data_IF_542430870424
#
_entry.id   IF_542430870424
#
_cell.length_a   1.000
_cell.length_b   1.000
_cell.length_c   1.000
_cell.angle_alpha   90.00
_cell.angle_beta   90.00
_cell.angle_gamma   90.00
#
_symmetry.space_group_name_H-M   'P 1'
#
loop_
_entity.id
_entity.type
_entity.pdbx_description
1 polymer ?
#
# COMPACT_ATOMS: atom_id res chain seq x y z
N UNK A 1 -18.46 18.63 3.28
CA UNK A 1 -18.82 16.80 3.10
C UNK A 1 -19.02 16.69 1.54
N UNK A 2 -18.39 16.01 0.78
CA UNK A 2 -18.44 15.31 -0.49
C UNK A 2 -19.47 14.36 -0.50
N UNK A 3 -20.42 14.46 -1.68
CA UNK A 3 -21.72 13.07 -1.99
C UNK A 3 -20.95 12.09 -2.14
N UNK A 4 -21.62 10.77 -2.09
CA UNK A 4 -21.13 9.58 -2.24
C UNK A 4 -20.79 9.59 -4.11
N UNK A 5 -19.54 9.04 -4.39
CA UNK A 5 -18.94 8.55 -5.68
C UNK A 5 -19.34 7.60 -6.37
N UNK A 6 -19.56 7.37 -7.62
CA UNK A 6 -19.72 5.99 -8.06
C UNK A 6 -18.41 5.49 -8.13
N UNK A 7 -17.73 4.13 -7.45
CA UNK A 7 -16.21 4.19 -7.24
C UNK A 7 -15.94 3.08 -8.49
N UNK A 8 -16.86 2.55 -9.07
CA UNK A 8 -16.00 2.31 -10.42
C UNK A 8 -16.23 3.05 -11.63
N UNK A 9 -17.20 3.86 -11.62
CA UNK A 9 -16.95 5.29 -12.55
C UNK A 9 -16.02 6.17 -12.38
N UNK A 10 -15.45 6.07 -11.03
CA UNK A 10 -13.79 6.86 -10.70
C UNK A 10 -13.29 6.17 -11.08
N UNK A 11 -12.84 4.97 -10.69
CA UNK A 11 -12.15 3.92 -11.43
C UNK A 11 -11.85 4.34 -13.27
N UNK A 12 -12.79 3.99 -13.14
CA UNK A 12 -12.91 4.41 -15.07
C UNK A 12 -12.19 5.84 -15.40
N UNK A 13 -12.79 6.83 -14.92
CA UNK A 13 -12.01 7.84 -15.17
C UNK A 13 -10.77 8.50 -15.29
N UNK A 14 -9.68 7.45 -14.01
CA UNK A 14 -8.49 7.90 -13.68
C UNK A 14 -8.15 6.55 -14.36
N UNK A 15 -8.40 5.60 -14.79
CA UNK A 15 -7.18 4.75 -15.46
C UNK A 15 -5.63 4.95 -16.25
N UNK A 16 -5.69 6.24 -16.52
CA UNK A 16 -4.72 6.43 -16.84
C UNK A 16 -3.53 6.92 -15.89
N UNK A 17 -3.81 7.30 -14.84
CA UNK A 17 -3.37 7.60 -13.37
C UNK A 17 -2.87 6.51 -12.55
N UNK A 18 -3.71 5.48 -13.20
CA UNK A 18 -3.33 3.64 -12.60
C UNK A 18 -2.51 3.24 -13.03
N UNK A 19 -1.30 3.91 -13.96
CA UNK A 19 -0.53 3.09 -14.79
C UNK A 19 1.11 4.66 -14.36
N UNK A 20 2.36 3.17 -14.92
CA UNK A 20 3.57 4.49 -14.10
C UNK A 20 3.23 5.87 -15.26
N UNK A 21 3.51 6.76 -14.75
CA UNK A 21 4.93 6.79 -13.89
C UNK A 21 4.06 6.71 -12.49
N UNK A 22 2.55 7.60 -12.49
CA UNK A 22 2.02 8.19 -10.84
C UNK A 22 1.43 6.52 -10.43
N UNK A 23 0.46 5.90 -11.08
CA UNK A 23 -0.09 4.39 -10.44
C UNK A 23 -0.69 4.76 -8.92
N UNK A 24 -0.89 5.86 -8.40
CA UNK A 24 -1.59 6.06 -7.37
C UNK A 24 -2.76 7.03 -7.39
N UNK A 25 -3.50 7.22 -7.09
CA UNK A 25 -4.44 8.89 -6.96
C UNK A 25 -5.33 8.23 -5.74
N UNK A 26 -5.41 9.25 -4.61
CA UNK A 26 -6.02 9.86 -3.59
C UNK A 26 -7.30 10.15 -3.78
N UNK A 27 -8.02 9.84 -3.21
CA UNK A 27 -9.84 10.22 -3.71
C UNK A 27 -10.28 11.37 -2.81
N UNK A 28 -10.08 11.18 -1.91
CA UNK A 28 -10.44 11.77 -0.66
C UNK A 28 -9.34 12.83 -0.29
N UNK A 29 -8.95 13.80 -0.15
CA UNK A 29 -8.04 15.40 0.24
C UNK A 29 -8.24 15.33 1.42
N UNK A 30 -7.63 15.93 2.56
CA UNK A 30 -7.48 17.08 3.76
C UNK A 30 -8.37 15.90 4.53
N UNK A 31 -8.62 14.89 4.99
CA UNK A 31 -9.14 13.87 5.66
C UNK A 31 -8.57 12.94 6.89
N UNK A 32 -8.45 12.94 7.43
CA UNK A 32 -8.27 11.85 8.69
C UNK A 32 -7.65 10.66 7.94
N UNK A 33 -8.63 10.16 7.01
CA UNK A 33 -8.44 8.74 6.31
C UNK A 33 -8.01 9.17 5.37
N UNK A 34 -6.76 8.57 4.72
CA UNK A 34 -6.34 8.81 3.31
C UNK A 34 -6.50 7.40 2.64
N UNK A 35 -7.60 7.51 1.50
CA UNK A 35 -8.34 6.57 0.79
C UNK A 35 -7.35 6.88 -0.46
N UNK A 36 -6.70 5.74 -1.10
CA UNK A 36 -5.89 5.64 -1.93
C UNK A 36 -6.26 4.59 -3.04
N UNK A 37 -6.18 4.75 -4.76
CA UNK A 37 -6.74 3.88 -5.40
C UNK A 37 -5.09 3.64 -6.14
N UNK A 38 -4.54 2.24 -6.35
CA UNK A 38 -3.29 2.18 -6.64
C UNK A 38 -3.31 0.96 -7.92
N UNK A 39 -2.59 1.27 -8.81
CA UNK A 39 -2.39 0.55 -9.70
C UNK A 39 -1.23 -0.01 -9.87
N UNK A 40 -0.83 -0.54 -11.01
CA UNK A 40 0.74 -0.98 -11.43
C UNK A 40 1.30 -1.38 -12.46
N UNK A 41 2.40 -1.80 -13.04
CA UNK A 41 3.27 -2.32 -12.23
C UNK A 41 3.82 -1.51 -11.39
N UNK A 42 4.21 -2.28 -10.07
CA UNK A 42 5.28 -1.50 -9.31
C UNK A 42 5.84 -3.06 -8.57
N UNK A 43 7.49 -3.19 -8.36
CA UNK A 43 7.64 -4.12 -7.65
C UNK A 43 9.01 -3.02 -6.92
N UNK A 44 8.52 -3.40 -5.47
CA UNK A 44 9.49 -2.75 -4.83
C UNK A 44 10.59 -3.59 -3.60
N UNK A 45 11.86 -3.10 -3.38
CA UNK A 45 12.91 -3.98 -2.18
C UNK A 45 12.19 -3.47 -0.91
N UNK A 46 12.31 -2.07 -0.94
CA UNK A 46 12.23 -1.93 0.52
C UNK A 46 11.22 -1.70 0.76
N UNK A 47 11.00 -1.95 2.28
CA UNK A 47 9.27 -1.94 3.69
C UNK A 47 9.38 -1.03 3.85
N UNK A 48 7.95 -0.47 3.86
CA UNK A 48 7.54 0.91 4.44
C UNK A 48 7.30 0.67 5.98
N UNK A 49 7.44 1.01 6.87
CA UNK A 49 6.96 1.01 8.43
C UNK A 49 6.25 1.95 8.89
N UNK A 50 5.10 2.09 9.11
CA UNK A 50 4.59 3.06 10.04
C UNK A 50 3.45 2.37 11.12
N UNK A 51 3.30 3.29 11.84
CA UNK A 51 2.16 2.82 13.34
C UNK A 51 1.11 2.82 13.65
N UNK A 52 0.95 3.17 11.71
CA UNK A 52 -0.90 2.76 12.27
C UNK A 52 -1.16 1.55 11.14
N UNK A 53 -2.39 1.12 11.51
CA UNK A 53 -2.85 0.15 10.72
C UNK A 53 -3.39 0.37 8.50
N UNK A 54 -3.51 -0.62 8.42
CA UNK A 54 -3.70 -0.48 6.73
C UNK A 54 -4.32 -1.36 6.10
N UNK A 55 -5.18 -0.83 5.78
CA UNK A 55 -7.04 -1.56 5.07
C UNK A 55 -6.26 -2.09 3.51
N UNK A 56 -6.44 -3.24 2.97
CA UNK A 56 -6.09 -3.46 1.86
C UNK A 56 -7.60 -4.07 1.05
N UNK A 57 -8.01 -3.51 -0.48
CA UNK A 57 -9.20 -4.21 -1.13
C UNK A 57 -8.60 -4.51 -2.35
N UNK A 58 -8.53 -5.94 -2.81
CA UNK A 58 -8.38 -5.62 -4.03
C UNK A 58 -9.43 -5.86 -5.17
N UNK A 59 -9.53 -4.58 -5.96
CA UNK A 59 -11.07 -4.38 -6.67
C UNK A 59 -10.49 -5.08 -8.24
N UNK A 60 -9.94 -5.02 -8.70
CA UNK A 60 -9.35 -5.90 -10.06
C UNK A 60 -7.70 -6.22 -10.16
N UNK A 61 -7.68 -7.77 -10.39
CA UNK A 61 -6.86 -8.56 -10.12
C UNK A 61 -6.35 -8.64 -8.70
N UNK A 62 -4.89 -9.26 -8.59
CA UNK A 62 -4.09 -10.06 -7.32
C UNK A 62 -3.04 -8.93 -6.95
N UNK A 63 -2.62 -9.31 -5.71
CA UNK A 63 -1.30 -8.18 -5.98
C UNK A 63 -0.70 -9.17 -4.48
N UNK A 64 0.41 -9.56 -4.29
CA UNK A 64 1.19 -10.10 -3.11
C UNK A 64 1.67 -8.92 -2.17
N UNK A 65 1.60 -8.91 -0.96
CA UNK A 65 2.03 -8.24 0.30
C UNK A 65 3.02 -8.75 1.17
N UNK A 66 4.05 -8.46 0.56
CA UNK A 66 5.07 -9.09 1.15
C UNK A 66 5.63 -8.37 2.95
N UNK A 67 5.54 -9.22 4.02
CA UNK A 67 5.64 -8.56 5.29
C UNK A 67 7.08 -9.26 5.86
N UNK A 68 7.62 -8.51 6.69
CA UNK A 68 8.41 -9.22 7.64
C UNK A 68 7.41 -9.51 8.66
N UNK A 69 7.86 -11.24 8.91
CA UNK A 69 7.53 -11.24 10.49
C UNK A 69 8.24 -12.49 10.85
N UNK A 70 8.94 -12.08 12.07
CA UNK A 70 9.85 -12.90 13.28
C UNK A 70 11.03 -13.12 12.08
N UNK A 71 11.31 -12.05 11.93
CA UNK A 71 12.96 -10.85 11.10
C UNK A 71 13.00 -12.14 9.42
N UNK A 72 11.60 -12.66 9.15
CA UNK A 72 11.32 -13.44 7.62
C UNK A 72 10.48 -12.75 6.82
N UNK A 73 11.13 -12.73 5.53
CA UNK A 73 9.44 -12.10 4.51
C UNK A 73 8.93 -13.20 4.74
N UNK A 74 7.74 -13.25 4.46
CA UNK A 74 6.37 -13.83 4.33
C UNK A 74 5.72 -12.92 3.23
N UNK A 75 5.01 -13.82 2.03
CA UNK A 75 4.42 -13.04 1.26
C UNK A 75 2.87 -13.48 1.13
N UNK A 76 2.13 -12.94 1.13
CA UNK A 76 0.29 -12.75 1.70
C UNK A 76 0.36 -12.23 0.18
N UNK A 77 -0.38 -13.04 -0.56
CA UNK A 77 -1.53 -12.87 -1.86
C UNK A 77 -3.24 -12.64 -1.36
N UNK A 78 -3.19 -11.10 -1.88
CA UNK A 78 -4.47 -10.51 -1.53
C UNK A 78 -5.26 -10.77 -2.88
N UNK A 79 -6.21 -11.65 -3.38
CA UNK A 79 -6.58 -12.32 -4.43
C UNK A 79 -7.75 -11.14 -4.68
N UNK A 80 -7.89 -10.46 -6.29
CA UNK A 80 -9.35 -9.98 -6.28
C UNK A 80 -9.97 -9.92 -5.51
N UNK A 81 -11.20 -9.49 -5.58
CA UNK A 81 -12.41 -9.33 -4.53
C UNK A 81 -12.15 -9.87 -2.82
N UNK A 82 -10.76 -10.03 -2.56
CA UNK A 82 -10.57 -9.60 -0.90
C UNK A 82 -9.73 -8.55 -0.10
N UNK A 83 -9.69 -8.75 0.81
CA UNK A 83 -9.56 -7.55 1.85
C UNK A 83 -8.75 -8.14 2.75
N UNK A 84 -8.27 -7.42 3.47
CA UNK A 84 -6.56 -7.71 4.06
C UNK A 84 -6.59 -6.67 4.99
N UNK A 85 -6.21 -6.99 6.56
CA UNK A 85 -6.04 -5.41 7.34
C UNK A 85 -4.65 -5.84 8.21
N UNK A 86 -3.49 -4.96 7.24
CA UNK A 86 -2.31 -4.91 8.10
C UNK A 86 -2.31 -4.88 9.45
N UNK A 87 -2.17 -5.35 10.43
CA UNK A 87 -1.39 -4.74 11.38
C UNK A 87 -0.26 -3.59 11.71
N UNK A 88 -0.55 -2.97 12.63
CA UNK A 88 0.34 -1.54 13.12
C UNK A 88 1.69 -2.41 12.95
N UNK A 89 2.40 -1.51 12.82
CA UNK A 89 4.40 -2.04 13.07
C UNK A 89 4.85 -3.30 12.04
N UNK A 90 4.07 -3.83 11.27
CA UNK A 90 4.69 -4.55 10.29
C UNK A 90 5.25 -4.25 9.14
N UNK A 91 6.41 -4.23 8.85
CA UNK A 91 7.36 -3.90 7.88
C UNK A 91 6.89 -4.42 6.51
N UNK A 92 6.45 -3.59 5.39
CA UNK A 92 5.81 -4.44 4.10
C UNK A 92 5.80 -4.03 2.71
N UNK A 93 5.87 -4.66 1.92
CA UNK A 93 6.52 -4.00 0.56
C UNK A 93 5.50 -4.88 -0.07
N UNK A 94 4.29 -3.63 -0.92
CA UNK A 94 3.60 -3.91 -1.90
C UNK A 94 4.07 -4.11 -3.32
N UNK A 95 4.01 -5.55 -3.82
CA UNK A 95 4.03 -6.16 -5.00
C UNK A 95 3.13 -6.16 -5.79
N UNK A 96 2.81 -5.24 -6.73
CA UNK A 96 1.66 -4.62 -7.40
C UNK A 96 2.00 -5.09 -8.93
N UNK A 97 0.69 -6.12 -9.93
CA UNK A 97 1.23 -6.04 -11.35
C UNK A 97 0.55 -5.44 -12.38
N UNK A 98 0.99 -5.39 -13.23
CA UNK A 98 -0.03 -4.84 -14.67
C UNK A 98 -1.77 -4.40 -15.11
N UNK A 99 -2.44 -3.65 -14.90
CA UNK A 99 -3.55 -3.59 -15.04
C UNK A 99 -4.35 -4.34 -13.73
N UNK A 100 -3.71 -3.85 -12.94
CA UNK A 100 -4.91 -3.98 -11.02
C UNK A 100 -5.21 -2.72 -10.36
N UNK A 101 -6.05 -3.05 -9.77
CA UNK A 101 -6.10 -1.67 -8.87
C UNK A 101 -6.69 -2.35 -7.73
N UNK A 102 -6.09 -1.69 -6.41
CA UNK A 102 -6.31 -1.90 -5.16
C UNK A 102 -6.89 -0.06 -4.65
N UNK A 103 -7.58 -0.31 -3.70
CA UNK A 103 -7.96 0.39 -2.69
C UNK A 103 -7.10 -0.18 -1.31
N UNK A 104 -6.94 1.14 -0.85
CA UNK A 104 -5.91 1.63 0.74
C UNK A 104 -6.30 2.29 1.10
N UNK A 105 -6.61 2.11 2.19
CA UNK A 105 -7.39 3.10 3.21
C UNK A 105 -6.07 3.07 4.80
N UNK A 106 -5.57 3.89 4.99
CA UNK A 106 -4.94 4.29 6.27
C UNK A 106 -5.38 5.31 6.98
N UNK A 107 -4.92 5.70 8.15
CA UNK A 107 -5.02 6.89 8.87
C UNK A 107 -4.01 7.48 8.42
N UNK A 108 -4.29 9.01 8.56
CA UNK A 108 -3.24 9.97 8.40
C UNK A 108 -2.31 10.66 9.86
N UNK A 109 -1.23 10.39 9.69
CA UNK A 109 0.14 10.38 10.72
C UNK A 109 -0.19 11.50 11.32
N UNK A 110 -0.35 11.47 13.34
CA UNK A 110 -0.34 12.31 13.65
C UNK A 110 1.61 13.15 13.85
N UNK A 111 1.33 14.21 14.03
CA UNK A 111 2.89 14.98 14.05
C UNK A 111 4.47 14.52 14.98
N UNK A 112 4.18 13.43 15.71
CA UNK A 112 5.04 12.85 16.19
C UNK A 112 5.23 11.06 15.62
N UNK A 113 4.51 10.81 14.78
CA UNK A 113 4.57 9.82 13.85
C UNK A 113 5.40 9.78 12.79
N UNK A 114 6.37 8.73 12.83
CA UNK A 114 7.46 8.86 11.62
C UNK A 114 7.13 7.79 10.96
N UNK A 115 7.16 7.84 9.22
CA UNK A 115 7.17 7.04 8.21
C UNK A 115 8.75 6.66 8.16
N UNK A 116 9.11 5.03 8.11
CA UNK A 116 9.82 4.08 8.34
C UNK A 116 10.09 3.40 7.01
N UNK A 117 11.37 2.94 6.67
CA UNK A 117 11.79 2.70 5.38
C UNK A 117 12.89 1.60 5.57
N UNK A 118 12.47 0.15 5.40
CA UNK A 118 14.00 -0.72 5.50
C UNK A 118 13.87 -1.34 4.24
N UNK A 119 15.24 -2.23 4.47
CA UNK A 119 16.07 -2.67 3.34
C UNK A 119 16.27 -3.58 4.62
N UNK A 120 16.71 -4.94 3.21
CA UNK A 120 16.56 -6.29 3.58
C UNK A 120 17.58 -7.23 2.89
N UNK A 121 18.85 -7.77 3.24
CA UNK A 121 19.32 -8.71 2.45
C UNK A 121 18.93 -9.90 1.89
N UNK A 122 18.47 -9.92 0.46
CA UNK A 122 17.81 -10.68 0.02
C UNK A 122 18.05 -12.16 0.11
N UNK A 123 19.47 -12.81 0.77
CA UNK A 123 19.68 -14.17 1.45
C UNK A 123 19.63 -14.52 2.37
N UNK A 124 20.31 -13.76 3.67
CA UNK A 124 20.28 -13.64 5.20
C UNK A 124 19.08 -13.13 5.79
N UNK A 125 18.42 -12.34 4.76
CA UNK A 125 17.23 -11.27 5.59
C UNK A 125 17.82 -10.32 6.86
N UNK A 126 19.09 -10.10 7.00
CA UNK A 126 19.17 -9.16 7.71
C UNK A 126 19.34 -7.52 7.55
N UNK A 127 18.41 -7.00 8.25
CA UNK A 127 18.50 -5.48 8.28
C UNK A 127 19.42 -4.31 7.74
N UNK A 128 19.85 -4.71 6.47
CA UNK A 128 21.14 -3.75 5.95
C UNK A 128 20.66 -2.22 6.07
N UNK A 129 19.35 -1.52 6.27
CA UNK A 129 19.73 0.07 6.44
C UNK A 129 18.05 0.06 6.85
N UNK A 130 17.60 1.41 7.32
CA UNK A 130 16.66 1.51 7.45
C UNK A 130 16.64 3.70 7.71
N UNK A 131 15.62 3.99 7.13
CA UNK A 131 14.99 5.46 7.68
C UNK A 131 13.93 5.98 7.51
N UNK A 132 14.17 6.68 9.11
CA UNK A 132 12.53 7.62 9.13
C UNK A 132 12.72 8.92 9.13
N UNK A 133 11.45 9.42 8.65
CA UNK A 133 10.86 10.67 8.19
C UNK A 133 9.75 11.06 8.90
N UNK A 134 9.42 12.18 8.95
CA UNK A 134 8.17 12.92 9.34
C UNK A 134 7.00 12.79 8.31
#
# INVERSE_FOLDING_TARGET
>A
MLPPINFKQWIDDNRDKLKPPVCNQVVYKDHEFIIMVVGGPNTRKDYHHNHGEEFFYQVEGNMVLRIMENDKPKDIEIKEGEIFLLDADVPHSPQRFENTVGLVIERKRAEDELDGFQWYCDKCHNKLYEEYIP
#
